data_IF_696283925496
#
_entry.id   IF_696283925496
#
_cell.length_a   1.000
_cell.length_b   1.000
_cell.length_c   1.000
_cell.angle_alpha   90.00
_cell.angle_beta   90.00
_cell.angle_gamma   90.00
#
_symmetry.space_group_name_H-M   'P 1'
#
loop_
_entity.id
_entity.type
_entity.pdbx_description
1 polymer ?
#
# COMPACT_ATOMS: atom_id res chain seq x y z
N UNK A 1 -49.93 0.57 81.70
CA UNK A 1 -50.24 1.38 80.56
C UNK A 1 -51.08 2.76 80.78
N UNK A 2 -50.66 3.66 81.08
CA UNK A 2 -50.71 5.15 81.53
C UNK A 2 -51.77 5.94 80.65
N UNK A 3 -52.22 6.92 80.78
CA UNK A 3 -53.36 7.38 80.33
C UNK A 3 -52.78 8.11 78.89
N UNK A 4 -51.87 8.74 78.64
CA UNK A 4 -50.56 8.87 77.83
C UNK A 4 -50.36 8.11 76.66
N UNK A 5 -49.84 6.60 77.23
CA UNK A 5 -50.14 5.35 76.14
C UNK A 5 -51.01 5.07 75.34
N UNK A 6 -52.19 5.24 75.77
CA UNK A 6 -53.52 5.06 75.07
C UNK A 6 -54.04 6.12 74.46
N UNK A 7 -53.95 7.56 74.66
CA UNK A 7 -54.03 8.40 73.52
C UNK A 7 -52.99 8.27 72.78
N UNK A 8 -51.09 7.91 72.95
CA UNK A 8 -50.63 7.67 71.45
C UNK A 8 -50.84 6.84 70.97
N UNK A 9 -51.33 5.33 71.30
CA UNK A 9 -51.67 4.29 70.31
C UNK A 9 -53.07 4.69 69.53
N UNK A 10 -54.09 5.29 70.09
CA UNK A 10 -54.90 5.94 69.51
C UNK A 10 -54.85 6.73 68.39
N UNK A 11 -54.23 8.01 68.43
CA UNK A 11 -53.53 8.77 67.71
C UNK A 11 -52.38 8.19 66.41
N UNK A 12 -51.67 6.99 66.86
CA UNK A 12 -51.01 6.12 65.93
C UNK A 12 -52.03 5.39 65.10
N UNK A 13 -53.14 5.12 65.28
CA UNK A 13 -54.24 4.20 64.33
C UNK A 13 -55.04 5.15 63.37
N UNK A 14 -55.02 6.78 63.83
CA UNK A 14 -55.46 7.47 62.77
C UNK A 14 -54.69 8.22 62.09
N UNK A 15 -53.21 7.92 62.12
CA UNK A 15 -52.97 8.61 61.04
C UNK A 15 -52.51 7.42 60.04
N UNK A 16 -52.73 8.05 58.74
CA UNK A 16 -52.94 7.97 57.99
C UNK A 16 -51.46 7.74 56.91
N UNK A 17 -50.45 6.84 57.25
CA UNK A 17 -49.53 7.09 56.79
C UNK A 17 -49.71 6.86 55.13
N UNK A 18 -48.53 7.13 54.35
CA UNK A 18 -48.71 6.92 52.59
C UNK A 18 -48.17 5.75 52.80
N UNK A 19 -48.77 5.01 51.88
CA UNK A 19 -47.88 3.60 51.19
C UNK A 19 -46.66 4.08 50.48
N UNK A 20 -45.79 2.99 51.79
CA UNK A 20 -44.24 3.04 51.13
C UNK A 20 -43.81 3.07 50.06
N UNK A 21 -42.96 3.73 49.59
CA UNK A 21 -42.72 3.65 48.08
C UNK A 21 -41.97 2.33 47.73
N UNK A 22 -42.61 1.93 46.72
CA UNK A 22 -41.52 0.55 46.09
C UNK A 22 -40.03 1.10 45.85
N UNK A 23 -39.37 0.50 46.88
CA UNK A 23 -37.21 1.37 46.17
C UNK A 23 -37.08 -0.14 45.76
N UNK A 24 -37.36 -0.76 45.56
CA UNK A 24 -36.70 -2.40 44.70
C UNK A 24 -36.24 -1.68 43.28
N UNK A 25 -37.05 -1.33 42.73
CA UNK A 25 -36.89 -0.97 41.27
C UNK A 25 -35.36 -0.36 41.01
N UNK A 26 -35.55 0.81 42.32
CA UNK A 26 -34.38 1.80 42.59
C UNK A 26 -32.89 1.13 42.80
N UNK A 27 -33.10 0.57 43.63
CA UNK A 27 -32.26 -0.04 44.21
C UNK A 27 -31.30 -1.33 43.87
N UNK A 28 -31.99 -2.12 42.65
CA UNK A 28 -31.86 -3.11 41.80
C UNK A 28 -30.95 -2.20 40.76
N UNK A 29 -31.66 -1.00 40.22
CA UNK A 29 -30.70 -0.51 39.18
C UNK A 29 -29.55 0.30 39.10
N UNK A 30 -29.42 0.50 40.70
CA UNK A 30 -27.94 0.83 41.58
C UNK A 30 -27.37 -0.23 41.90
N UNK A 31 -27.72 -1.25 41.54
CA UNK A 31 -26.80 -2.73 41.98
C UNK A 31 -26.70 -3.44 40.24
N UNK A 32 -27.02 -3.17 39.67
CA UNK A 32 -26.76 -3.74 38.33
C UNK A 32 -25.14 -2.95 38.02
N UNK A 33 -24.60 -3.34 37.80
CA UNK A 33 -23.02 -3.31 37.11
C UNK A 33 -23.37 -2.63 35.98
N UNK A 34 -22.75 -1.20 36.04
CA UNK A 34 -23.02 -0.54 34.61
C UNK A 34 -21.85 -0.69 34.20
N UNK A 35 -21.45 -2.34 33.34
CA UNK A 35 -20.64 -2.11 32.04
C UNK A 35 -19.87 -1.41 31.24
N UNK A 36 -19.22 -0.62 32.12
CA UNK A 36 -18.84 0.56 31.47
C UNK A 36 -18.17 0.58 29.76
N UNK A 37 -19.12 0.26 29.00
CA UNK A 37 -18.84 -0.17 27.75
C UNK A 37 -17.68 0.90 26.98
N UNK A 38 -17.49 1.73 27.82
CA UNK A 38 -15.75 2.90 27.30
C UNK A 38 -14.77 2.25 27.63
N UNK A 39 -14.99 1.60 28.83
CA UNK A 39 -13.57 0.87 29.00
C UNK A 39 -13.40 0.10 28.44
N UNK A 40 -14.35 -0.82 28.41
CA UNK A 40 -14.17 -2.21 27.52
C UNK A 40 -13.54 -1.97 26.32
N UNK A 41 -14.48 -1.01 25.51
CA UNK A 41 -13.76 -0.80 24.14
C UNK A 41 -12.61 -0.21 24.63
N UNK A 42 -12.45 0.55 25.52
CA UNK A 42 -10.63 1.27 25.62
C UNK A 42 -9.46 -0.03 25.44
N UNK A 43 -10.22 -0.55 26.53
CA UNK A 43 -9.09 -2.07 26.72
C UNK A 43 -9.10 -3.14 25.72
N UNK A 44 -10.38 -3.51 25.08
CA UNK A 44 -10.24 -3.84 23.57
C UNK A 44 -9.38 -3.04 22.45
N UNK A 45 -9.40 -1.89 22.64
CA UNK A 45 -8.61 -0.87 21.44
C UNK A 45 -6.73 -0.87 22.06
N UNK A 46 -7.01 -0.98 23.01
CA UNK A 46 -5.47 -1.27 23.61
C UNK A 46 -4.60 -2.47 23.48
N UNK A 47 -5.41 -3.62 23.44
CA UNK A 47 -4.98 -4.76 23.31
C UNK A 47 -5.01 -5.20 21.80
N UNK A 48 -5.50 -4.64 20.90
CA UNK A 48 -5.50 -4.49 19.54
C UNK A 48 -4.14 -3.71 19.11
N UNK A 49 -3.44 -2.85 19.92
CA UNK A 49 -2.17 -1.70 19.43
C UNK A 49 -1.58 -1.88 19.95
N UNK A 50 -1.56 -3.08 21.20
CA UNK A 50 -0.40 -3.98 21.75
C UNK A 50 -0.09 -5.07 20.70
N UNK A 51 -1.40 -5.91 20.08
CA UNK A 51 -1.08 -6.74 19.47
C UNK A 51 -0.52 -6.60 18.28
N UNK A 52 -0.74 -5.31 17.71
CA UNK A 52 0.05 -4.49 16.32
C UNK A 52 1.35 -4.36 16.87
N UNK A 53 1.57 -3.96 17.41
CA UNK A 53 2.94 -3.43 17.66
C UNK A 53 3.77 -4.58 17.96
N UNK A 54 3.68 -5.92 18.45
CA UNK A 54 3.80 -7.32 18.74
C UNK A 54 4.37 -8.14 17.37
N UNK A 55 2.77 -8.14 16.43
CA UNK A 55 3.08 -8.50 15.18
C UNK A 55 4.36 -7.41 14.19
N UNK A 56 4.43 -6.46 14.36
CA UNK A 56 5.34 -5.37 13.74
C UNK A 56 6.78 -5.71 14.84
N UNK A 57 6.81 -6.03 15.49
CA UNK A 57 8.72 -6.16 16.37
C UNK A 57 8.24 -7.67 15.89
N UNK A 58 7.71 -8.48 15.21
CA UNK A 58 8.62 -10.11 14.48
C UNK A 58 8.98 -9.84 13.21
N UNK A 59 10.00 -10.05 13.06
CA UNK A 59 10.60 -9.72 11.66
C UNK A 59 9.85 -10.20 10.33
N UNK A 60 9.43 -11.65 10.65
CA UNK A 60 8.59 -12.63 9.79
C UNK A 60 6.80 -11.75 9.53
N UNK A 61 6.43 -11.08 10.72
CA UNK A 61 4.94 -10.34 10.29
C UNK A 61 5.32 -9.58 9.71
N UNK A 62 6.29 -8.70 9.85
CA UNK A 62 6.86 -7.46 8.72
C UNK A 62 6.97 -7.58 7.65
N UNK A 63 7.38 -8.79 7.15
CA UNK A 63 7.81 -9.20 5.94
C UNK A 63 6.39 -9.96 5.06
N UNK A 64 5.27 -10.19 6.41
CA UNK A 64 4.03 -10.67 5.76
C UNK A 64 3.51 -9.11 5.46
N UNK A 65 3.03 -7.89 5.91
CA UNK A 65 2.38 -7.29 5.79
C UNK A 65 3.07 -6.07 4.90
N UNK A 66 4.65 -6.49 4.32
CA UNK A 66 5.03 -5.84 3.40
C UNK A 66 5.21 -6.47 2.20
N UNK A 67 4.45 -7.60 1.90
CA UNK A 67 4.55 -8.61 1.24
C UNK A 67 4.13 -7.58 -0.59
N UNK A 68 3.25 -6.73 -0.62
CA UNK A 68 2.67 -5.56 -1.11
C UNK A 68 3.02 -4.48 -1.49
N UNK A 69 3.60 -4.28 -2.06
CA UNK A 69 3.48 -2.66 -2.70
C UNK A 69 2.90 -2.28 -3.56
N UNK A 70 1.87 -1.34 -3.73
CA UNK A 70 1.12 -1.07 -5.08
C UNK A 70 1.27 0.56 -5.72
N UNK A 71 2.02 0.52 -6.58
CA UNK A 71 1.99 1.77 -7.23
C UNK A 71 1.57 1.99 -8.41
N UNK A 72 0.01 2.43 -8.63
CA UNK A 72 -0.59 2.65 -9.92
C UNK A 72 -0.94 0.51 -10.38
N UNK A 73 -0.78 0.76 -11.17
CA UNK A 73 -0.66 -0.77 -12.32
C UNK A 73 0.46 -1.74 -11.85
N UNK A 74 1.14 -1.59 -11.10
CA UNK A 74 1.94 -2.22 -10.59
C UNK A 74 2.08 -3.06 -9.33
N UNK A 75 1.99 -4.22 -9.45
CA UNK A 75 2.10 -5.40 -7.85
C UNK A 75 3.77 -5.66 -7.74
N UNK A 76 3.85 -5.09 -6.83
CA UNK A 76 5.55 -5.67 -6.22
C UNK A 76 5.56 -6.93 -4.84
N UNK A 77 5.81 -7.94 -5.33
CA UNK A 77 5.02 -9.41 -4.42
C UNK A 77 6.74 -9.65 -4.30
N UNK A 78 6.86 -9.44 -2.74
CA UNK A 78 8.26 -10.42 -2.00
C UNK A 78 7.54 -11.72 -2.03
N UNK A 79 8.74 -12.84 -2.49
CA UNK A 79 8.81 -13.98 -2.87
C UNK A 79 10.00 -14.98 -1.81
N UNK A 80 10.14 -16.05 -1.41
CA UNK A 80 11.26 -16.71 -0.69
C UNK A 80 11.78 -17.35 -1.91
N UNK A 81 11.48 -17.86 -2.72
CA UNK A 81 12.18 -18.28 -3.73
C UNK A 81 11.91 -17.63 -5.24
N UNK A 82 12.54 -17.38 -6.57
CA UNK A 82 11.94 -16.32 -7.62
C UNK A 82 11.58 -17.53 -8.31
N UNK A 83 10.31 -17.26 -9.19
CA UNK A 83 9.94 -18.39 -10.43
C UNK A 83 11.01 -18.17 -11.65
N UNK A 84 10.96 -19.12 -12.22
CA UNK A 84 11.69 -19.51 -13.23
C UNK A 84 11.54 -17.87 -14.52
N UNK A 85 12.83 -17.40 -14.93
CA UNK A 85 12.75 -16.44 -15.63
C UNK A 85 13.94 -16.40 -16.39
N UNK A 86 13.82 -15.82 -17.79
CA UNK A 86 14.70 -15.69 -18.80
C UNK A 86 15.76 -14.46 -18.75
N UNK A 87 16.68 -14.83 -18.55
CA UNK A 87 17.87 -13.60 -19.04
C UNK A 87 17.88 -12.86 -20.46
N UNK A 88 17.51 -11.96 -20.62
CA UNK A 88 17.58 -11.19 -21.77
C UNK A 88 17.85 -9.90 -22.24
N UNK A 89 18.98 -9.35 -23.00
CA UNK A 89 19.04 -8.20 -22.97
C UNK A 89 18.20 -7.24 -23.16
N UNK A 90 18.00 -6.03 -22.71
CA UNK A 90 16.84 -5.07 -22.77
C UNK A 90 16.20 -4.61 -23.69
N UNK A 91 16.98 -5.03 -25.25
CA UNK A 91 16.80 -4.27 -26.31
C UNK A 91 16.24 -5.97 -27.33
N UNK A 92 16.29 -6.87 -26.22
CA UNK A 92 15.28 -8.11 -27.01
C UNK A 92 14.28 -8.35 -26.94
N UNK A 93 13.63 -8.50 -27.81
CA UNK A 93 11.47 -8.73 -27.81
C UNK A 93 10.72 -7.66 -27.52
N UNK A 94 11.72 -6.51 -27.83
CA UNK A 94 10.49 -4.87 -28.12
C UNK A 94 9.60 -4.89 -28.86
N UNK A 95 9.68 -5.71 -30.33
CA UNK A 95 8.99 -5.39 -31.57
C UNK A 95 9.23 -4.70 -32.14
N UNK A 96 8.79 -4.44 -33.54
CA UNK A 96 8.84 -3.43 -34.37
C UNK A 96 9.30 -2.24 -33.87
N UNK A 97 10.37 -1.50 -34.18
CA UNK A 97 10.24 -0.05 -33.76
C UNK A 97 9.24 0.96 -34.92
N UNK A 98 8.98 2.01 -34.11
CA UNK A 98 7.90 3.00 -34.69
C UNK A 98 8.11 4.42 -34.35
N UNK A 99 8.08 5.09 -34.75
CA UNK A 99 7.80 6.87 -34.82
C UNK A 99 6.86 6.81 -34.00
N UNK A 100 7.30 7.99 -33.22
CA UNK A 100 6.51 8.45 -31.96
C UNK A 100 5.29 9.05 -32.33
N UNK A 101 4.81 9.89 -33.48
CA UNK A 101 3.16 9.58 -34.40
C UNK A 101 2.53 8.13 -34.27
N UNK A 102 3.04 6.84 -34.95
CA UNK A 102 2.58 5.72 -34.99
C UNK A 102 2.46 5.05 -33.55
N UNK A 103 3.38 5.78 -32.43
CA UNK A 103 2.87 4.85 -31.45
C UNK A 103 1.98 5.32 -30.74
N UNK A 104 1.80 6.72 -30.59
CA UNK A 104 0.73 7.50 -30.33
C UNK A 104 -0.75 6.65 -30.71
N UNK A 105 -1.02 6.86 -31.97
CA UNK A 105 -2.20 6.32 -33.00
C UNK A 105 -2.21 4.70 -32.12
N UNK A 106 -1.26 3.84 -31.42
CA UNK A 106 -1.15 2.62 -30.66
C UNK A 106 -1.80 2.67 -29.15
N UNK A 107 -1.43 3.75 -28.65
CA UNK A 107 -1.55 4.18 -26.86
C UNK A 107 -2.69 4.60 -26.64
N UNK A 108 -3.66 4.24 -25.37
CA UNK A 108 -4.64 4.83 -25.01
C UNK A 108 -4.06 6.20 -23.90
N UNK A 109 -2.87 6.58 -24.00
CA UNK A 109 -2.23 7.80 -22.81
C UNK A 109 -1.74 8.77 -23.87
N UNK A 110 -1.33 9.53 -23.31
CA UNK A 110 -0.13 10.28 -23.72
C UNK A 110 0.91 10.40 -23.63
N UNK A 111 2.31 10.05 -24.25
CA UNK A 111 3.33 9.53 -23.63
C UNK A 111 4.41 10.12 -23.06
N UNK A 112 5.19 9.88 -21.86
CA UNK A 112 6.16 11.24 -21.71
C UNK A 112 7.47 10.86 -22.32
N UNK A 113 7.63 11.24 -23.56
CA UNK A 113 8.93 10.40 -24.34
C UNK A 113 10.26 11.43 -23.87
N UNK A 114 11.43 11.49 -23.65
CA UNK A 114 12.66 12.46 -23.74
C UNK A 114 12.60 12.99 -25.23
N UNK A 115 13.13 14.21 -25.17
CA UNK A 115 13.45 14.85 -26.47
C UNK A 115 14.71 14.09 -26.80
N UNK A 116 14.46 14.15 -28.65
CA UNK A 116 15.17 13.86 -29.18
C UNK A 116 15.29 12.41 -29.55
N UNK A 117 14.03 11.49 -28.70
CA UNK A 117 14.14 10.31 -29.21
C UNK A 117 13.14 10.40 -30.69
N UNK A 118 13.45 9.32 -31.71
CA UNK A 118 13.06 9.12 -33.09
C UNK A 118 12.13 7.66 -33.36
N UNK A 119 12.74 6.66 -32.51
CA UNK A 119 12.40 5.69 -32.46
C UNK A 119 12.01 5.09 -30.48
N UNK A 120 10.39 4.56 -31.06
CA UNK A 120 9.89 3.89 -30.16
C UNK A 120 9.47 2.56 -30.14
N UNK A 121 8.67 1.58 -29.51
CA UNK A 121 7.93 0.25 -29.33
C UNK A 121 6.89 0.44 -28.60
N UNK A 122 5.78 -0.03 -29.01
CA UNK A 122 4.47 -0.23 -28.25
C UNK A 122 4.35 -1.93 -28.41
N UNK A 123 4.22 -2.23 -27.12
CA UNK A 123 3.75 -3.97 -26.43
C UNK A 123 2.68 -3.92 -25.30
N UNK A 124 1.92 -4.70 -25.74
CA UNK A 124 0.64 -4.66 -24.42
C UNK A 124 0.07 -3.30 -24.31
N UNK A 125 0.07 -2.68 -25.00
CA UNK A 125 -0.19 -0.71 -24.60
C UNK A 125 0.56 -0.49 -23.63
N UNK A 126 1.94 -0.64 -23.61
CA UNK A 126 2.41 -0.13 -23.09
C UNK A 126 3.38 0.51 -24.23
N UNK A 127 4.00 1.86 -23.85
CA UNK A 127 5.35 2.66 -24.60
C UNK A 127 6.75 1.92 -23.61
N UNK A 128 7.40 1.45 -24.82
CA UNK A 128 8.97 0.90 -24.71
C UNK A 128 9.79 2.42 -25.19
N UNK A 129 11.15 2.48 -24.61
CA UNK A 129 11.79 3.46 -25.15
C UNK A 129 13.32 2.70 -24.52
N UNK A 130 14.05 2.40 -25.57
CA UNK A 130 15.72 2.21 -25.27
C UNK A 130 16.26 3.55 -25.33
N UNK A 131 17.19 3.81 -24.44
CA UNK A 131 17.96 5.10 -24.01
C UNK A 131 19.53 4.26 -23.71
N UNK A 132 20.37 5.24 -23.98
CA UNK A 132 21.33 4.90 -23.90
C UNK A 132 22.10 6.04 -22.16
N UNK A 133 22.58 5.61 -21.26
CA UNK A 133 23.35 6.08 -20.59
C UNK A 133 24.17 6.04 -19.75
N UNK A 134 25.51 6.83 -20.05
CA UNK A 134 27.06 6.53 -20.24
C UNK A 134 27.15 5.16 -21.25
N UNK A 135 26.87 5.13 -21.78
CA UNK A 135 27.11 4.12 -22.90
C UNK A 135 26.16 2.58 -22.96
N UNK A 136 25.21 2.90 -21.44
CA UNK A 136 24.92 1.65 -21.18
C UNK A 136 23.47 1.14 -21.91
N UNK A 137 23.04 0.45 -21.92
CA UNK A 137 21.37 0.37 -22.01
C UNK A 137 20.53 0.83 -21.18
N UNK A 138 19.15 1.60 -21.32
CA UNK A 138 18.22 1.69 -20.28
C UNK A 138 17.20 1.68 -20.66
N UNK A 139 15.90 1.06 -20.75
CA UNK A 139 14.82 0.60 -20.80
C UNK A 139 13.59 1.89 -19.86
N UNK A 140 13.36 2.42 -20.68
CA UNK A 140 12.26 3.31 -20.22
C UNK A 140 11.02 2.70 -20.61
N UNK A 141 9.58 2.40 -19.72
CA UNK A 141 8.45 1.76 -20.10
C UNK A 141 7.74 2.37 -19.70
N UNK A 142 6.40 2.91 -20.54
CA UNK A 142 5.44 3.54 -19.80
C UNK A 142 4.20 2.97 -20.05
N UNK A 143 3.28 3.40 -18.98
CA UNK A 143 1.90 2.38 -19.21
C UNK A 143 0.55 3.34 -18.47
N UNK A 144 -1.00 3.23 -18.71
CA UNK A 144 -1.50 3.90 -18.12
C UNK A 144 -2.03 2.36 -17.55
N UNK A 145 -2.52 2.67 -16.13
CA UNK A 145 -3.29 1.43 -16.05
C UNK A 145 -2.55 0.21 -15.99
N UNK A 146 -3.19 -0.65 -16.49
CA UNK A 146 -2.67 -2.15 -16.30
C UNK A 146 -2.68 -3.22 -14.88
N UNK A 147 -1.94 -4.34 -15.28
CA UNK A 147 -1.27 -4.89 -14.05
C UNK A 147 -0.26 -5.50 -14.50
N UNK A 148 0.74 -5.25 -13.88
CA UNK A 148 2.22 -5.74 -13.93
C UNK A 148 3.10 -6.26 -12.75
N UNK A 149 3.63 -7.15 -12.66
CA UNK A 149 3.58 -7.86 -11.69
C UNK A 149 5.23 -7.99 -11.56
N UNK A 150 5.68 -7.88 -10.74
CA UNK A 150 7.49 -7.49 -10.46
C UNK A 150 7.20 -8.68 -8.72
N UNK A 151 8.26 -9.22 -8.99
CA UNK A 151 8.74 -10.22 -8.51
C UNK A 151 9.49 -10.28 -7.56
N UNK A 152 10.10 -10.25 -6.31
CA UNK A 152 11.17 -10.04 -5.51
C UNK A 152 11.55 -10.90 -4.65
N UNK A 153 13.45 -11.43 -4.38
CA UNK A 153 13.42 -12.39 -3.45
C UNK A 153 13.63 -11.43 -2.04
N UNK A 154 13.61 -12.32 -0.91
CA UNK A 154 13.86 -11.64 0.01
C UNK A 154 15.27 -10.72 0.30
N UNK A 155 16.41 -10.90 -0.75
CA UNK A 155 17.63 -10.19 -0.75
C UNK A 155 17.51 -9.12 -1.57
N UNK A 156 16.31 -8.78 -1.90
CA UNK A 156 15.89 -7.50 -2.95
C UNK A 156 15.45 -6.36 -2.35
N UNK A 157 16.63 -5.29 -2.21
CA UNK A 157 15.99 -4.08 -1.50
C UNK A 157 15.16 -3.29 -2.40
N UNK A 158 13.85 -2.94 -1.77
CA UNK A 158 12.94 -2.10 -2.38
C UNK A 158 12.67 -0.98 -1.30
N UNK A 159 13.18 0.40 -2.18
CA UNK A 159 13.20 1.70 -0.81
C UNK A 159 12.34 2.71 -1.62
N UNK A 160 11.72 3.51 -1.08
CA UNK A 160 10.46 4.48 -1.18
C UNK A 160 11.50 5.86 -1.96
N UNK A 161 11.33 6.11 -3.22
CA UNK A 161 11.82 7.27 -3.37
C UNK A 161 10.88 8.41 -4.44
N UNK A 162 11.12 9.40 -4.19
CA UNK A 162 10.81 10.66 -5.19
C UNK A 162 11.33 10.92 -6.31
N UNK A 163 10.55 11.44 -7.27
CA UNK A 163 11.34 12.15 -9.11
C UNK A 163 10.64 13.32 -8.90
N UNK A 164 11.44 14.16 -8.50
CA UNK A 164 10.60 15.47 -7.95
C UNK A 164 9.56 15.23 -6.75
N UNK A 165 8.22 15.65 -7.31
CA UNK A 165 6.92 15.55 -6.35
C UNK A 165 6.90 14.19 -6.22
N UNK A 166 6.62 13.19 -7.27
CA UNK A 166 6.42 12.07 -8.01
C UNK A 166 6.83 11.28 -7.09
N UNK A 167 6.30 9.71 -6.22
CA UNK A 167 6.08 9.08 -5.46
C UNK A 167 6.77 7.67 -6.35
N UNK A 168 7.35 7.10 -5.83
CA UNK A 168 7.80 5.80 -6.48
C UNK A 168 8.99 4.94 -5.72
N UNK A 169 9.02 3.86 -6.15
CA UNK A 169 10.12 2.67 -5.71
C UNK A 169 11.18 2.76 -6.45
N UNK A 170 12.66 2.63 -5.24
CA UNK A 170 13.65 1.92 -6.07
C UNK A 170 14.34 0.52 -5.72
N UNK A 171 14.22 -0.82 -6.64
CA UNK A 171 13.93 -2.02 -6.57
C UNK A 171 15.42 -2.58 -7.29
N UNK A 172 16.59 -2.67 -6.13
CA UNK A 172 17.93 -3.53 -6.40
C UNK A 172 18.56 -4.19 -5.65
N UNK A 173 19.90 -4.47 -5.66
CA UNK A 173 20.36 -5.76 -5.24
C UNK A 173 20.45 -6.77 -5.91
N UNK A 174 19.24 -8.17 -5.15
CA UNK A 174 19.31 -9.28 -6.34
C UNK A 174 18.55 -9.50 -6.84
N UNK A 175 18.54 -10.32 -8.00
CA UNK A 175 17.77 -10.57 -8.99
C UNK A 175 16.11 -10.63 -8.75
N UNK A 176 15.47 -10.22 -9.42
CA UNK A 176 13.93 -9.80 -9.28
C UNK A 176 13.40 -9.89 -10.90
N UNK A 177 12.36 -10.63 -10.67
CA UNK A 177 11.07 -11.21 -11.83
C UNK A 177 10.29 -9.93 -12.30
N UNK A 178 10.44 -9.81 -14.08
CA UNK A 178 9.14 -8.65 -14.43
C UNK A 178 8.51 -9.73 -14.70
N UNK A 179 7.15 -9.57 -15.28
CA UNK A 179 6.20 -9.79 -16.22
C UNK A 179 5.31 -8.69 -16.18
N UNK A 180 5.04 -8.94 -17.78
CA UNK A 180 4.06 -8.11 -18.44
C UNK A 180 2.49 -9.41 -18.71
N UNK A 181 1.72 -8.85 -19.04
CA UNK A 181 0.72 -9.47 -19.15
C UNK A 181 0.81 -10.69 -20.32
N UNK A 182 1.40 -10.51 -21.35
CA UNK A 182 1.43 -11.61 -22.75
C UNK A 182 3.08 -11.92 -22.91
N UNK A 183 3.75 -11.38 -21.97
CA UNK A 183 5.46 -11.66 -21.54
C UNK A 183 5.70 -12.85 -20.80
N UNK A 184 7.05 -13.86 -21.43
CA UNK A 184 7.02 -14.88 -20.34
C UNK A 184 7.80 -14.30 -19.33
N UNK A 185 8.37 -14.34 -17.94
CA UNK A 185 8.90 -13.50 -16.87
C UNK A 185 10.37 -13.69 -17.42
N UNK A 186 10.68 -12.46 -17.44
CA UNK A 186 12.53 -12.24 -17.48
C UNK A 186 13.00 -11.87 -16.06
N UNK A 187 14.13 -12.17 -15.91
CA UNK A 187 14.81 -11.66 -15.22
C UNK A 187 15.20 -9.98 -15.22
N UNK A 188 15.28 -8.90 -14.25
CA UNK A 188 15.45 -7.49 -14.23
C UNK A 188 16.26 -7.43 -13.56
N UNK A 189 17.05 -6.19 -13.84
CA UNK A 189 18.27 -5.30 -13.21
C UNK A 189 17.55 -4.59 -11.88
N UNK A 190 18.56 -3.23 -11.35
CA UNK A 190 18.18 -2.13 -11.35
C UNK A 190 16.83 -1.53 -11.45
N UNK A 191 15.57 -1.24 -11.14
CA UNK A 191 14.45 -0.76 -11.28
C UNK A 191 14.48 0.14 -10.36
N UNK A 192 13.79 1.47 -11.35
CA UNK A 192 12.97 3.28 -10.69
C UNK A 192 11.92 2.40 -11.27
N UNK A 193 10.78 2.37 -10.97
CA UNK A 193 9.18 2.73 -10.87
C UNK A 193 8.59 3.98 -9.82
N UNK A 194 8.33 4.95 -10.79
CA UNK A 194 7.15 6.24 -10.39
C UNK A 194 5.98 6.22 -11.11
N UNK A 195 5.00 6.95 -10.74
CA UNK A 195 4.14 7.61 -10.86
C UNK A 195 4.42 9.08 -11.41
N UNK A 196 3.67 9.17 -12.57
CA UNK A 196 4.10 10.86 -13.36
C UNK A 196 2.58 10.79 -14.51
N UNK A 197 2.32 12.11 -13.91
CA UNK A 197 0.74 12.50 -14.64
C UNK A 197 -0.84 11.62 -14.58
N UNK A 198 -0.48 10.56 -13.86
CA UNK A 198 -1.26 9.45 -13.99
C UNK A 198 -0.72 8.00 -14.34
N UNK A 199 0.38 8.27 -15.68
CA UNK A 199 1.16 6.71 -15.90
C UNK A 199 1.82 6.63 -14.60
N UNK A 200 2.16 4.76 -14.96
CA UNK A 200 3.35 4.68 -14.45
C UNK A 200 4.45 4.21 -15.06
N UNK A 201 5.52 4.85 -14.86
CA UNK A 201 7.22 4.77 -15.33
C UNK A 201 7.86 3.87 -14.98
N UNK A 202 9.01 3.32 -15.41
CA UNK A 202 9.85 2.29 -15.12
C UNK A 202 11.10 2.64 -15.84
N UNK A 203 11.88 2.89 -15.43
CA UNK A 203 13.58 2.68 -15.63
C UNK A 203 13.99 1.23 -15.04
N UNK A 204 14.80 0.61 -15.93
CA UNK A 204 15.59 -0.43 -16.06
C UNK A 204 16.84 0.01 -16.59
N UNK A 205 18.31 -0.88 -15.46
CA UNK A 205 19.08 -1.04 -16.23
C UNK A 205 20.45 -0.65 -15.35
N UNK A 206 21.21 -1.11 -15.87
CA UNK A 206 22.35 -0.82 -14.64
C UNK A 206 22.92 0.17 -14.07
N UNK A 207 21.87 1.22 -13.67
CA UNK A 207 22.35 2.62 -12.66
C UNK A 207 21.89 2.45 -11.17
N UNK A 208 22.62 3.05 -10.72
CA UNK A 208 22.66 3.53 -9.43
C UNK A 208 21.21 4.48 -9.14
N UNK A 209 20.68 4.11 -7.47
CA UNK A 209 19.67 4.85 -7.35
C UNK A 209 19.58 6.46 -8.09
N UNK A 210 20.69 7.00 -7.46
CA UNK A 210 20.66 8.84 -7.99
C UNK A 210 20.78 8.85 -9.62
N UNK A 211 21.48 7.66 -10.74
CA UNK A 211 21.85 8.03 -11.73
C UNK A 211 19.90 7.78 -12.28
N UNK A 212 19.48 7.04 -11.81
CA UNK A 212 17.98 6.79 -11.72
C UNK A 212 16.74 7.52 -11.94
N UNK A 213 17.29 8.55 -10.73
CA UNK A 213 16.03 9.65 -10.04
C UNK A 213 16.78 10.81 -11.00
N UNK A 214 18.08 10.87 -11.53
CA UNK A 214 18.40 12.00 -12.02
C UNK A 214 17.95 12.00 -13.46
N UNK A 215 18.08 10.40 -14.11
CA UNK A 215 17.40 10.68 -15.36
C UNK A 215 16.35 10.89 -15.61
N UNK A 216 15.07 9.64 -14.65
CA UNK A 216 13.66 9.71 -14.38
C UNK A 216 13.06 11.95 -14.47
N UNK A 217 14.07 12.40 -13.58
CA UNK A 217 13.93 13.50 -13.24
C UNK A 217 13.54 14.56 -14.44
N UNK A 218 15.10 14.32 -15.51
CA UNK A 218 15.31 15.03 -16.98
C UNK A 218 14.07 14.45 -17.87
N UNK A 219 13.50 13.58 -18.23
CA UNK A 219 12.32 12.75 -18.65
C UNK A 219 11.16 13.72 -17.81
N UNK A 220 11.12 13.63 -17.29
CA UNK A 220 9.22 14.18 -17.18
C UNK A 220 9.28 15.99 -16.97
N UNK A 221 10.54 16.70 -16.61
CA UNK A 221 10.57 18.02 -16.49
C UNK A 221 10.91 18.81 -18.16
N UNK A 222 10.49 17.58 -19.56
CA UNK A 222 10.39 18.49 -20.34
C UNK A 222 9.19 18.61 -20.78
#
# INVERSE_FOLDING_TARGET
MTPLEHALVALGRELELPSAPDLVPAVRARLEPRHDRRRLALALAATALVALAAALAVPQARSTILRFFHLGGVTIERVETLPPAQERPLAQGLGPSLSLPEARDQLQFEPVVPRGIRRVYVRDGALLVLLRERGKPVLLTEFAGGFIKKVVSGETRVEEVHVGADYGFWIAGARHVFQMPADAPRMAGNTLLWKHAGLTLRLEGHLTKAQAIKLAYRIVLQ
#
